data_IF_575281484999
#
_entry.id   IF_575281484999
#
_cell.length_a   1.000
_cell.length_b   1.000
_cell.length_c   1.000
_cell.angle_alpha   90.00
_cell.angle_beta   90.00
_cell.angle_gamma   90.00
#
_symmetry.space_group_name_H-M   'P 1'
#
loop_
_entity.id
_entity.type
_entity.pdbx_description
1 polymer ?
#
# COMPACT_ATOMS: atom_id res chain seq x y z
N UNK A 1 20.81 -52.62 -7.51
CA UNK A 1 20.54 -51.19 -8.43
C UNK A 1 19.36 -50.64 -9.03
N UNK A 2 17.95 -51.37 -8.78
CA UNK A 2 17.15 -50.66 -9.12
C UNK A 2 16.36 -49.77 -8.88
N UNK A 3 16.26 -50.13 -7.26
CA UNK A 3 15.63 -49.29 -6.10
C UNK A 3 16.87 -47.39 -6.26
N UNK A 4 18.12 -47.86 -7.14
CA UNK A 4 19.17 -46.43 -7.14
C UNK A 4 18.10 -45.79 -8.36
N UNK A 5 18.10 -46.33 -9.27
CA UNK A 5 17.41 -45.64 -10.26
C UNK A 5 15.92 -44.71 -9.92
N UNK A 6 15.37 -45.67 -9.08
CA UNK A 6 13.92 -45.35 -8.65
C UNK A 6 13.99 -43.91 -8.10
N UNK A 7 15.43 -43.67 -6.67
CA UNK A 7 15.50 -42.79 -6.24
C UNK A 7 16.02 -41.54 -7.09
N UNK A 8 16.54 -41.72 -8.08
CA UNK A 8 17.74 -40.74 -9.23
C UNK A 8 16.59 -40.30 -9.91
N UNK A 9 15.21 -41.06 -9.98
CA UNK A 9 14.22 -40.30 -11.25
C UNK A 9 13.38 -39.64 -9.97
N UNK A 10 13.10 -40.11 -8.83
CA UNK A 10 12.12 -39.25 -8.33
C UNK A 10 12.97 -37.96 -7.92
N UNK A 11 14.46 -37.93 -7.65
CA UNK A 11 15.03 -36.44 -6.96
C UNK A 11 15.15 -35.53 -8.57
N UNK A 12 15.63 -36.44 -10.25
CA UNK A 12 14.61 -35.56 -10.97
C UNK A 12 13.50 -34.93 -11.04
N UNK A 13 12.48 -35.95 -10.93
CA UNK A 13 11.18 -35.26 -11.33
C UNK A 13 10.89 -33.98 -10.12
N UNK A 14 11.37 -34.07 -9.09
CA UNK A 14 11.60 -33.32 -8.26
C UNK A 14 12.49 -31.91 -8.19
N UNK A 15 13.35 -31.87 -8.90
CA UNK A 15 14.13 -30.85 -9.40
C UNK A 15 13.50 -30.24 -10.97
N UNK A 16 13.42 -30.65 -11.36
CA UNK A 16 12.39 -30.27 -12.38
C UNK A 16 10.97 -29.22 -12.15
N UNK A 17 10.44 -30.02 -10.97
CA UNK A 17 9.04 -29.40 -10.50
C UNK A 17 9.60 -27.87 -9.91
N UNK A 18 11.00 -27.46 -9.37
CA UNK A 18 11.02 -26.01 -8.95
C UNK A 18 11.32 -25.48 -9.85
N UNK A 19 9.85 -24.67 -10.69
CA UNK A 19 9.50 -23.59 -11.24
C UNK A 19 9.66 -22.36 -10.84
N UNK A 20 10.67 -21.64 -10.97
CA UNK A 20 10.83 -20.10 -10.42
C UNK A 20 9.50 -19.20 -10.60
N UNK A 21 8.57 -19.62 -10.23
CA UNK A 21 7.46 -18.52 -9.72
C UNK A 21 7.59 -17.07 -10.05
N UNK A 22 8.00 -16.59 -11.30
CA UNK A 22 8.64 -15.62 -11.16
C UNK A 22 7.11 -14.58 -10.59
N UNK A 23 7.43 -13.82 -9.15
CA UNK A 23 5.89 -13.34 -9.10
C UNK A 23 5.80 -11.66 -8.99
N UNK A 24 5.39 -11.21 -10.02
CA UNK A 24 5.03 -10.25 -10.38
C UNK A 24 6.23 -9.32 -10.86
N UNK A 25 6.00 -9.05 -12.00
CA UNK A 25 7.11 -7.35 -12.94
C UNK A 25 7.26 -6.45 -11.55
N UNK A 26 7.90 -6.28 -11.43
CA UNK A 26 8.68 -5.19 -10.23
C UNK A 26 7.97 -3.28 -11.06
N UNK A 27 6.97 -3.28 -10.24
CA UNK A 27 6.69 -1.94 -10.67
C UNK A 27 6.95 -0.60 -9.69
N UNK A 28 7.64 -0.11 -10.42
CA UNK A 28 8.70 0.94 -10.05
C UNK A 28 6.90 1.90 -9.73
N UNK A 29 6.72 1.81 -8.23
CA UNK A 29 6.35 3.13 -7.64
C UNK A 29 6.71 4.23 -7.69
N UNK A 30 5.52 5.02 -8.06
CA UNK A 30 5.85 6.46 -7.90
C UNK A 30 6.49 6.93 -6.42
N UNK A 31 7.24 7.71 -6.41
CA UNK A 31 7.91 8.51 -4.87
C UNK A 31 7.60 9.63 -5.18
N UNK A 32 6.70 10.20 -5.04
CA UNK A 32 6.14 11.93 -4.59
C UNK A 32 6.87 11.81 -3.68
N UNK A 33 7.36 13.65 -3.95
CA UNK A 33 8.19 14.49 -2.76
C UNK A 33 6.97 15.06 -2.08
N UNK A 34 6.72 14.26 -0.93
CA UNK A 34 5.65 14.69 -0.06
C UNK A 34 6.60 16.38 0.24
N UNK A 35 5.14 16.97 0.96
CA UNK A 35 5.41 18.36 1.72
C UNK A 35 5.66 18.32 3.02
N UNK A 36 5.31 16.88 3.67
CA UNK A 36 5.34 16.03 5.58
C UNK A 36 6.78 15.53 5.12
N UNK A 37 7.78 14.93 4.34
CA UNK A 37 8.81 13.95 4.62
C UNK A 37 10.23 15.12 5.40
N UNK A 38 10.97 14.36 6.15
CA UNK A 38 11.81 15.02 7.06
C UNK A 38 11.16 15.44 8.38
N UNK A 39 12.30 16.07 9.29
CA UNK A 39 12.54 15.98 10.55
C UNK A 39 11.27 17.77 10.45
N UNK A 40 11.28 18.43 9.94
CA UNK A 40 10.31 19.58 9.44
C UNK A 40 9.58 20.10 8.57
N UNK A 41 9.03 19.01 7.86
CA UNK A 41 8.04 18.18 6.83
C UNK A 41 6.71 18.59 7.66
N UNK A 42 5.99 19.38 6.51
CA UNK A 42 4.64 19.72 7.61
C UNK A 42 3.15 19.16 6.64
N UNK A 43 2.21 18.83 6.41
CA UNK A 43 0.95 18.68 5.77
C UNK A 43 0.58 20.55 5.16
N UNK A 44 0.69 19.93 4.16
CA UNK A 44 -0.26 21.10 3.15
C UNK A 44 -1.33 20.82 3.34
N UNK A 45 -2.29 21.97 4.03
CA UNK A 45 -3.71 21.98 4.48
C UNK A 45 -4.33 22.20 3.10
N UNK A 46 -4.29 22.43 2.22
CA UNK A 46 -4.99 22.93 0.81
C UNK A 46 -5.16 20.62 0.18
N UNK A 47 -3.37 20.12 0.25
CA UNK A 47 -3.45 19.40 -0.49
C UNK A 47 -4.58 17.96 0.50
N UNK A 48 -4.45 18.55 1.82
CA UNK A 48 -5.51 17.94 3.37
C UNK A 48 -7.04 17.90 2.70
N UNK A 49 -7.18 18.95 2.07
CA UNK A 49 -8.54 19.22 1.97
C UNK A 49 -8.71 18.50 0.84
N UNK A 50 -7.84 18.43 -0.03
CA UNK A 50 -8.35 17.66 -1.86
C UNK A 50 -8.57 16.40 -1.33
N UNK A 51 -7.51 16.11 -0.96
CA UNK A 51 -7.14 14.83 -0.77
C UNK A 51 -8.55 13.81 0.44
N UNK A 52 -9.36 14.76 1.01
CA UNK A 52 -10.16 14.26 1.80
C UNK A 52 -11.90 14.03 0.84
N UNK A 53 -11.90 15.45 -0.25
CA UNK A 53 -12.48 15.53 -1.45
C UNK A 53 -12.66 14.09 -1.47
N UNK A 54 -11.55 13.49 -2.42
CA UNK A 54 -11.12 12.05 -2.85
C UNK A 54 -11.81 11.14 -2.12
N UNK A 55 -11.09 11.04 -1.07
CA UNK A 55 -11.67 9.87 -0.17
C UNK A 55 -13.13 9.81 -0.06
N UNK A 56 -13.61 11.11 -0.08
CA UNK A 56 -15.08 10.99 0.28
C UNK A 56 -16.31 10.62 -1.21
N UNK A 57 -15.62 11.43 -2.43
CA UNK A 57 -16.54 10.95 -3.61
C UNK A 57 -15.92 9.93 -3.66
N UNK A 58 -14.60 9.00 -3.52
CA UNK A 58 -14.28 7.76 -4.62
C UNK A 58 -14.47 6.53 -3.13
N UNK A 59 -13.57 6.63 -2.08
CA UNK A 59 -12.90 5.65 -1.52
C UNK A 59 -13.83 5.46 -0.12
N UNK A 60 -15.03 6.08 0.01
CA UNK A 60 -15.26 6.07 1.64
C UNK A 60 -16.63 5.17 1.15
N UNK A 61 -17.33 4.62 0.16
CA UNK A 61 -18.38 3.57 -0.13
C UNK A 61 -17.59 2.27 0.47
N UNK A 62 -16.39 1.97 0.35
CA UNK A 62 -15.88 0.84 0.54
C UNK A 62 -14.70 1.03 2.30
N UNK A 63 -13.95 2.45 2.02
CA UNK A 63 -13.07 2.51 2.98
C UNK A 63 -13.78 3.38 4.36
N UNK A 64 -14.07 2.81 5.38
CA UNK A 64 -14.57 3.74 6.42
C UNK A 64 -13.15 4.41 7.09
N UNK A 65 -13.49 5.52 7.77
CA UNK A 65 -11.99 6.04 8.74
C UNK A 65 -12.71 6.22 10.09
N UNK A 66 -12.53 4.53 10.46
CA UNK A 66 -13.67 4.56 11.55
C UNK A 66 -12.91 5.00 12.99
N UNK A 67 -11.22 5.47 13.19
CA UNK A 67 -10.75 6.44 14.35
C UNK A 67 -10.72 7.76 13.86
N UNK A 68 -11.00 8.35 13.12
CA UNK A 68 -11.55 9.31 12.67
C UNK A 68 -12.98 10.26 12.72
N UNK A 69 -12.87 11.30 13.69
CA UNK A 69 -14.01 11.74 14.00
C UNK A 69 -14.00 13.60 13.17
N UNK A 70 -15.09 13.82 12.73
CA UNK A 70 -15.74 14.70 11.95
C UNK A 70 -15.12 16.28 13.01
N UNK A 71 -14.92 16.15 13.84
CA UNK A 71 -13.77 17.04 14.70
C UNK A 71 -12.61 17.36 14.22
N UNK A 72 -11.75 15.70 14.17
CA UNK A 72 -10.63 16.26 13.77
C UNK A 72 -10.00 16.66 12.43
N UNK A 73 -11.40 17.10 11.59
CA UNK A 73 -11.21 17.79 10.15
C UNK A 73 -11.07 18.97 10.46
N UNK A 74 -11.25 19.48 11.79
CA UNK A 74 -11.43 21.21 12.05
C UNK A 74 -9.94 21.42 12.76
N UNK A 75 -9.44 20.28 13.47
CA UNK A 75 -8.21 21.10 14.13
C UNK A 75 -7.05 21.15 13.62
N UNK A 76 -6.25 21.84 13.99
CA UNK A 76 -4.98 22.53 13.83
C UNK A 76 -3.94 21.26 13.39
N UNK A 77 -3.30 20.94 12.10
CA UNK A 77 -2.25 20.05 11.75
C UNK A 77 -2.96 19.01 11.41
N UNK A 78 -4.92 19.16 10.88
CA UNK A 78 -5.27 18.11 9.66
C UNK A 78 -5.89 19.50 8.45
N UNK A 79 -6.74 18.97 8.09
CA UNK A 79 -7.74 19.77 6.67
C UNK A 79 -7.64 20.84 6.97
N UNK A 80 -8.26 21.40 8.44
CA UNK A 80 -9.02 22.52 8.72
C UNK A 80 -9.70 22.79 8.38
N UNK A 81 -10.98 22.55 8.40
CA UNK A 81 -12.31 23.15 7.11
C UNK A 81 -12.62 23.93 8.35
N UNK A 82 -13.68 24.73 8.29
CA UNK A 82 -14.30 25.70 9.12
C UNK A 82 -15.68 24.83 9.50
N UNK A 83 -15.82 25.33 10.83
CA UNK A 83 -17.14 24.71 11.46
C UNK A 83 -17.84 25.66 11.29
N UNK A 84 -19.16 25.57 10.38
CA UNK A 84 -20.43 26.02 10.03
C UNK A 84 -21.53 25.24 10.85
#
# INVERSE_FOLDING_TARGET
MKNIFKIIYLITLFLLGIHQVNAAEKVELLKPDWSFKGLFGKFDRGSLQRGYQVYTEVCASCHSMKYLSYRNLSETGGPEFSIE
#
